data_IF_819252423477
#
_entry.id   IF_819252423477
#
_cell.length_a   1.000
_cell.length_b   1.000
_cell.length_c   1.000
_cell.angle_alpha   90.00
_cell.angle_beta   90.00
_cell.angle_gamma   90.00
#
_symmetry.space_group_name_H-M   'P 1'
#
loop_
_entity.id
_entity.type
_entity.pdbx_description
1 polymer ?
#
# COMPACT_ATOMS: atom_id res chain seq x y z
N UNK A 1 -36.88 -2.43 50.62
CA UNK A 1 -36.70 -3.09 49.60
C UNK A 1 -36.34 -2.20 48.21
N UNK A 2 -34.89 -2.12 48.37
CA UNK A 2 -34.16 -1.56 46.86
C UNK A 2 -35.06 -0.40 46.57
N UNK A 3 -34.56 1.10 46.24
CA UNK A 3 -34.66 1.81 45.88
C UNK A 3 -34.08 1.91 44.70
N UNK A 4 -35.33 1.82 43.28
CA UNK A 4 -34.81 2.29 42.01
C UNK A 4 -34.67 3.12 41.75
N UNK A 5 -33.30 3.08 41.49
CA UNK A 5 -32.51 4.16 40.92
C UNK A 5 -32.10 4.79 39.53
N UNK A 6 -33.51 5.27 39.02
CA UNK A 6 -33.55 5.41 37.51
C UNK A 6 -32.73 6.60 37.53
N UNK A 7 -31.39 6.09 36.65
CA UNK A 7 -30.26 6.93 36.53
C UNK A 7 -30.38 7.72 35.05
N UNK A 8 -30.92 8.80 34.70
CA UNK A 8 -30.93 9.66 33.67
C UNK A 8 -29.80 10.80 33.61
N UNK A 9 -28.87 10.17 32.61
CA UNK A 9 -28.29 10.83 32.36
C UNK A 9 -28.27 11.18 30.69
N UNK A 10 -28.81 12.53 31.06
CA UNK A 10 -28.78 13.78 29.43
C UNK A 10 -28.17 14.69 29.58
N UNK A 11 -27.33 14.99 29.18
CA UNK A 11 -26.31 16.07 29.13
C UNK A 11 -25.32 16.90 28.10
N UNK A 12 -24.70 17.29 27.55
CA UNK A 12 -23.69 17.12 26.23
C UNK A 12 -22.43 17.11 26.44
N UNK A 13 -21.45 16.50 24.97
CA UNK A 13 -20.70 16.82 25.05
C UNK A 13 -19.77 15.59 25.56
N UNK A 14 -19.60 14.50 24.11
CA UNK A 14 -19.02 13.09 24.13
C UNK A 14 -17.71 13.59 23.86
N UNK A 15 -16.88 13.96 24.65
CA UNK A 15 -15.06 14.55 24.78
C UNK A 15 -15.19 13.09 24.46
N UNK A 16 -14.59 12.62 23.01
CA UNK A 16 -13.79 11.57 22.77
C UNK A 16 -13.01 11.04 23.29
N UNK A 17 -13.13 10.30 24.66
CA UNK A 17 -12.38 9.98 25.49
C UNK A 17 -11.01 8.74 24.69
N UNK A 18 -9.80 9.53 24.35
CA UNK A 18 -8.30 9.16 23.92
C UNK A 18 -8.46 7.37 23.96
N UNK A 19 -8.37 6.61 23.73
CA UNK A 19 -8.41 5.42 23.43
C UNK A 19 -7.13 4.57 24.21
N UNK A 20 -6.14 5.28 24.51
CA UNK A 20 -4.96 5.02 25.08
C UNK A 20 -4.80 5.63 26.42
N UNK A 21 -5.36 6.61 27.06
CA UNK A 21 -4.89 6.93 27.87
C UNK A 21 -6.17 7.57 28.93
N UNK A 22 -7.33 7.65 28.39
CA UNK A 22 -8.59 7.74 28.98
C UNK A 22 -8.67 9.24 29.52
N UNK A 23 -7.75 9.75 29.39
CA UNK A 23 -7.74 11.41 29.73
C UNK A 23 -8.50 12.46 28.65
N UNK A 24 -8.87 13.43 28.98
CA UNK A 24 -9.46 14.65 28.21
C UNK A 24 -9.08 15.74 29.25
N UNK A 25 -8.55 17.07 28.62
CA UNK A 25 -7.64 17.39 27.22
C UNK A 25 -6.06 16.29 27.07
N UNK A 26 -6.13 15.36 26.38
CA UNK A 26 -4.81 15.23 25.64
C UNK A 26 -3.76 15.53 25.21
N UNK A 27 -2.41 15.86 25.92
CA UNK A 27 -1.21 15.91 25.35
C UNK A 27 -0.04 15.37 24.40
N UNK A 28 -1.13 14.17 24.16
CA UNK A 28 -0.25 13.14 23.28
C UNK A 28 0.32 13.98 21.83
N UNK A 29 1.44 13.57 21.99
CA UNK A 29 1.73 13.69 20.68
C UNK A 29 0.89 13.48 19.66
N UNK A 30 0.15 14.41 18.19
CA UNK A 30 -0.62 13.60 17.05
C UNK A 30 0.61 13.06 16.06
N UNK A 31 0.54 11.66 16.44
CA UNK A 31 1.06 10.33 15.34
C UNK A 31 0.15 9.97 15.20
N UNK A 32 -1.06 10.44 13.99
CA UNK A 32 -1.64 10.16 13.54
C UNK A 32 -1.36 9.48 12.44
N UNK A 33 -0.35 8.44 12.44
CA UNK A 33 0.04 7.59 11.11
C UNK A 33 0.54 5.78 11.89
N UNK A 34 -1.02 5.65 12.14
CA UNK A 34 -0.41 3.87 12.90
C UNK A 34 0.13 3.37 11.52
N UNK A 35 1.62 2.29 12.00
CA UNK A 35 1.85 1.73 10.12
C UNK A 35 0.84 1.28 9.39
N UNK A 36 0.68 1.31 7.94
CA UNK A 36 -0.43 0.60 7.01
C UNK A 36 0.32 -0.49 7.56
N UNK A 37 -0.71 -1.33 8.07
CA UNK A 37 -0.93 -2.51 8.54
C UNK A 37 -0.50 -3.51 7.09
N UNK A 38 0.71 -4.56 7.29
CA UNK A 38 1.08 -4.68 6.20
C UNK A 38 0.14 -5.85 5.47
N UNK A 39 0.11 -5.09 4.37
CA UNK A 39 -1.03 -5.97 3.56
C UNK A 39 -0.51 -7.57 3.62
N UNK A 40 -1.03 -8.39 4.27
CA UNK A 40 -0.86 -9.72 4.66
C UNK A 40 0.10 -10.88 2.97
N UNK A 41 0.91 -10.56 2.94
CA UNK A 41 1.80 -10.62 1.47
C UNK A 41 1.94 -11.93 1.92
N UNK A 42 1.54 -13.43 1.19
CA UNK A 42 1.81 -14.54 1.11
C UNK A 42 3.23 -14.51 0.69
N UNK A 43 3.41 -13.88 0.08
CA UNK A 43 5.18 -13.98 -1.25
C UNK A 43 4.96 -12.39 -1.53
N UNK A 44 6.59 -12.21 -1.46
CA UNK A 44 7.18 -11.09 -1.67
C UNK A 44 6.62 -10.50 -3.47
N UNK A 45 6.68 -9.66 -4.26
CA UNK A 45 6.57 -8.58 -5.32
C UNK A 45 7.90 -9.30 -5.86
N UNK A 46 7.90 -10.10 -7.24
CA UNK A 46 9.19 -9.92 -7.70
C UNK A 46 9.79 -8.68 -9.06
N UNK A 47 10.89 -8.48 -8.66
CA UNK A 47 10.73 -7.78 -9.68
C UNK A 47 12.33 -7.98 -10.67
N UNK A 48 11.93 -8.32 -11.87
CA UNK A 48 13.78 -8.70 -12.42
C UNK A 48 13.81 -8.07 -13.93
N UNK A 49 15.05 -7.88 -14.16
CA UNK A 49 15.50 -7.33 -15.41
C UNK A 49 15.73 -8.26 -16.61
N UNK A 50 15.11 -8.45 -17.84
CA UNK A 50 15.45 -8.98 -18.70
C UNK A 50 16.10 -8.41 -19.60
N UNK A 51 16.93 -8.27 -20.07
CA UNK A 51 17.91 -7.56 -21.56
C UNK A 51 17.67 -8.62 -22.82
N UNK A 52 16.84 -7.78 -23.55
CA UNK A 52 17.00 -8.42 -25.21
C UNK A 52 18.14 -8.25 -25.81
N UNK A 53 18.41 -9.05 -27.10
CA UNK A 53 19.97 -9.20 -27.17
C UNK A 53 20.28 -7.81 -28.55
N UNK A 54 19.19 -6.77 -28.68
CA UNK A 54 19.25 -5.78 -29.34
C UNK A 54 18.88 -4.47 -28.78
N UNK A 55 19.64 -4.05 -27.65
CA UNK A 55 19.98 -2.91 -26.90
C UNK A 55 18.73 -3.05 -26.07
N UNK A 56 17.51 -3.48 -26.45
CA UNK A 56 16.34 -2.85 -25.42
C UNK A 56 16.53 -3.96 -24.35
N UNK A 57 16.27 -3.27 -23.08
CA UNK A 57 15.69 -3.86 -21.77
C UNK A 57 14.04 -4.09 -21.42
N UNK A 58 14.01 -5.10 -20.70
CA UNK A 58 12.68 -4.92 -20.17
C UNK A 58 12.12 -5.64 -18.92
N UNK A 59 11.66 -4.46 -17.92
CA UNK A 59 11.59 -4.51 -16.51
C UNK A 59 10.18 -5.71 -16.23
N UNK A 60 10.57 -6.69 -15.47
CA UNK A 60 9.36 -7.81 -15.40
C UNK A 60 8.77 -7.49 -14.00
N UNK A 61 8.05 -7.45 -13.30
CA UNK A 61 7.26 -7.49 -12.28
C UNK A 61 6.00 -8.74 -12.08
N UNK A 62 6.57 -9.79 -10.92
CA UNK A 62 5.29 -11.06 -10.92
C UNK A 62 5.25 -10.85 -9.28
N UNK A 63 4.14 -12.07 -9.28
CA UNK A 63 3.63 -12.17 -8.08
C UNK A 63 3.03 -11.11 -7.20
N UNK A 64 2.77 -10.16 -7.92
CA UNK A 64 1.59 -9.14 -7.64
C UNK A 64 0.36 -9.58 -7.09
N UNK A 65 -0.29 -10.06 -6.01
CA UNK A 65 -1.25 -10.31 -5.37
C UNK A 65 -2.92 -9.28 -5.61
N UNK A 66 -3.01 -9.10 -6.73
CA UNK A 66 -4.45 -8.09 -7.34
C UNK A 66 -5.14 -8.63 -8.07
N UNK A 67 -6.03 -8.45 -8.67
CA UNK A 67 -6.75 -8.88 -9.33
C UNK A 67 -6.00 -7.61 -10.85
N UNK A 68 -6.74 -8.78 -12.14
CA UNK A 68 -5.94 -7.97 -13.75
C UNK A 68 -6.27 -6.68 -13.74
N UNK A 69 -7.23 -6.22 -13.55
CA UNK A 69 -7.78 -5.09 -13.61
C UNK A 69 -6.89 -3.79 -12.57
N UNK A 70 -6.53 -4.52 -11.18
CA UNK A 70 -5.91 -3.58 -10.74
C UNK A 70 -4.71 -3.17 -11.36
N UNK A 71 -4.31 -4.53 -11.68
CA UNK A 71 -2.59 -4.19 -12.39
C UNK A 71 -2.60 -3.06 -13.50
N UNK A 72 -3.45 -3.40 -14.22
CA UNK A 72 -3.60 -2.32 -15.18
C UNK A 72 -4.05 -0.88 -14.85
N UNK A 73 -4.37 -0.26 -14.02
CA UNK A 73 -4.50 0.76 -12.96
C UNK A 73 -2.84 1.03 -13.06
N UNK A 74 -2.08 0.26 -12.13
CA UNK A 74 -0.79 0.38 -11.52
C UNK A 74 -0.24 0.42 -12.79
N UNK A 75 -0.35 -0.02 -13.88
CA UNK A 75 0.75 -0.30 -15.31
C UNK A 75 0.62 1.15 -15.64
N UNK A 76 -1.07 1.71 -16.06
CA UNK A 76 -1.52 3.54 -16.54
C UNK A 76 -0.87 4.33 -15.36
N UNK A 77 -0.77 4.15 -14.19
CA UNK A 77 0.31 5.40 -13.33
C UNK A 77 1.36 5.18 -13.75
N UNK A 78 2.11 3.77 -14.25
CA UNK A 78 3.61 3.93 -14.37
C UNK A 78 4.05 4.25 -15.46
N UNK A 79 2.94 4.23 -16.34
CA UNK A 79 2.95 5.01 -18.10
C UNK A 79 3.10 6.27 -18.07
N UNK A 80 2.57 6.91 -17.10
CA UNK A 80 2.42 8.69 -17.29
C UNK A 80 3.54 9.32 -16.60
N UNK A 81 3.75 8.23 -15.02
CA UNK A 81 4.97 8.45 -15.01
C UNK A 81 6.49 8.66 -15.63
N UNK A 82 6.91 7.48 -15.79
CA UNK A 82 7.77 6.55 -16.79
C UNK A 82 8.23 7.27 -18.30
N UNK A 83 6.63 7.67 -19.09
CA UNK A 83 6.54 7.64 -20.53
C UNK A 83 7.16 6.47 -20.58
N UNK A 84 6.90 5.18 -20.46
CA UNK A 84 7.55 4.35 -20.76
C UNK A 84 6.42 3.18 -21.74
N UNK A 85 6.44 2.78 -22.45
CA UNK A 85 5.59 1.81 -22.59
C UNK A 85 5.63 0.40 -22.01
N UNK A 86 4.47 -0.32 -21.87
CA UNK A 86 4.10 -1.31 -20.92
C UNK A 86 2.85 -2.38 -21.11
N UNK A 87 3.00 -3.90 -20.29
CA UNK A 87 1.95 -4.48 -20.65
C UNK A 87 1.64 -4.85 -19.36
N UNK A 88 0.43 -5.86 -19.84
CA UNK A 88 -0.04 -7.18 -18.32
C UNK A 88 0.17 -8.19 -19.50
N UNK A 89 0.95 -9.00 -18.96
CA UNK A 89 1.09 -10.46 -20.18
C UNK A 89 0.76 -11.48 -18.86
N UNK A 90 0.20 -12.60 -18.79
CA UNK A 90 -0.27 -13.48 -17.80
C UNK A 90 -0.48 -13.26 -16.91
N UNK A 91 -0.89 -11.87 -16.02
CA UNK A 91 -0.61 -11.64 -14.91
C UNK A 91 0.81 -11.14 -14.30
N UNK A 92 2.04 -10.74 -15.30
CA UNK A 92 2.98 -10.03 -14.79
C UNK A 92 3.01 -9.19 -15.95
N UNK A 93 3.61 -7.87 -15.37
CA UNK A 93 3.57 -6.66 -15.48
C UNK A 93 5.37 -6.65 -16.40
N UNK A 94 4.83 -6.33 -17.57
CA UNK A 94 6.21 -5.86 -18.38
C UNK A 94 6.41 -3.88 -19.07
N UNK A 95 7.42 -3.53 -18.47
CA UNK A 95 7.57 -2.23 -18.35
C UNK A 95 9.08 -2.25 -19.46
N UNK A 96 8.67 -1.68 -20.22
CA UNK A 96 10.14 -1.33 -21.09
C UNK A 96 11.22 0.06 -20.39
N UNK A 97 12.91 -0.84 -20.36
CA UNK A 97 13.79 0.05 -19.67
C UNK A 97 13.71 -0.87 -18.69
N UNK A 98 15.29 0.12 -18.23
CA UNK A 98 15.72 -0.67 -16.70
C UNK A 98 15.03 0.26 -15.79
N UNK A 99 14.14 -0.36 -15.24
CA UNK A 99 13.38 0.74 -14.33
C UNK A 99 12.86 0.15 -13.00
N UNK A 100 13.84 -0.27 -12.63
CA UNK A 100 13.49 -1.92 -11.27
C UNK A 100 13.41 -0.68 -10.02
N UNK A 101 14.69 0.09 -9.83
CA UNK A 101 14.59 1.02 -8.66
C UNK A 101 12.95 2.02 -8.93
N UNK A 102 12.69 2.39 -9.75
CA UNK A 102 11.31 3.70 -9.87
C UNK A 102 10.25 2.74 -9.49
N UNK A 103 10.14 1.42 -9.84
CA UNK A 103 9.31 -0.12 -9.47
C UNK A 103 9.58 -0.37 -8.43
N UNK A 104 10.36 -0.30 -7.55
CA UNK A 104 10.40 -1.09 -6.45
C UNK A 104 9.72 0.15 -5.51
N UNK A 105 10.57 1.44 -5.77
CA UNK A 105 10.27 2.82 -4.51
C UNK A 105 8.31 3.16 -4.89
N UNK A 106 8.22 2.79 -5.82
CA UNK A 106 6.14 3.06 -5.72
C UNK A 106 5.71 1.64 -5.51
N UNK A 107 6.47 0.29 -6.08
CA UNK A 107 5.66 -0.46 -4.74
C UNK A 107 5.69 -0.78 -3.22
N UNK A 108 6.71 0.21 -3.01
CA UNK A 108 7.21 -0.20 -1.60
C UNK A 108 6.40 0.66 -1.03
N UNK A 109 6.31 2.03 -1.41
CA UNK A 109 5.43 3.29 -1.37
C UNK A 109 3.59 2.67 -1.49
N UNK A 110 3.45 2.24 -1.89
CA UNK A 110 2.30 1.46 -1.92
C UNK A 110 2.01 0.44 -0.70
N UNK A 111 2.61 0.14 -0.27
CA UNK A 111 2.77 -0.81 0.88
C UNK A 111 3.00 -2.57 0.38
N UNK A 112 3.85 -2.47 -0.86
CA UNK A 112 4.06 -4.17 -0.87
C UNK A 112 5.51 -4.34 -0.87
N UNK A 113 5.71 -5.73 -0.32
CA UNK A 113 7.20 -5.89 0.36
C UNK A 113 7.94 -6.57 -0.96
N UNK A 114 8.66 -5.83 -1.74
CA UNK A 114 9.58 -6.19 -3.31
C UNK A 114 10.96 -6.99 -3.01
N UNK A 115 10.92 -7.66 -3.91
CA UNK A 115 12.14 -8.36 -3.84
C UNK A 115 12.74 -8.31 -5.45
N UNK A 116 14.25 -7.29 -5.27
CA UNK A 116 14.08 -7.52 -6.98
C UNK A 116 15.02 -9.02 -6.53
N UNK A 117 15.08 -9.47 -8.18
CA UNK A 117 15.58 -10.98 -8.94
C UNK A 117 16.44 -10.28 -9.82
N UNK A 118 18.13 -9.98 -10.20
CA UNK A 118 18.84 -9.99 -10.89
C UNK A 118 19.99 -10.71 -10.82
#
# INVERSE_FOLDING_TARGET
MSSDRVVYSTGPGGVEICPRCRKAPCSCPEGLAGPAKPRTQTEPVRVSYRRTGKGGGMTLVEKLPMHPAGKEEILSRFKKRLGAGGTVKNGVLEIQGDRRDFVKAELEAAGYKVRLIG
#
